data_IF_899047391137
#
_entry.id   IF_899047391137
#
_cell.length_a   1.000
_cell.length_b   1.000
_cell.length_c   1.000
_cell.angle_alpha   90.00
_cell.angle_beta   90.00
_cell.angle_gamma   90.00
#
_symmetry.space_group_name_H-M   'P 1'
#
loop_
_entity.id
_entity.type
_entity.pdbx_description
1 polymer ?
#
# COMPACT_ATOMS: atom_id res chain seq x y z
N UNK A 1 10.75 18.50 21.52
CA UNK A 1 11.68 17.99 20.62
C UNK A 1 11.02 16.31 20.10
N UNK A 2 10.52 16.22 19.54
CA UNK A 2 10.23 14.44 19.89
C UNK A 2 10.99 13.53 19.00
N UNK A 3 12.01 13.07 19.15
CA UNK A 3 12.68 12.30 18.11
C UNK A 3 12.18 10.75 18.25
N UNK A 4 11.60 9.93 16.98
CA UNK A 4 11.60 8.54 16.59
C UNK A 4 13.12 8.23 16.59
N UNK A 5 13.56 7.13 17.66
CA UNK A 5 14.80 6.16 17.81
C UNK A 5 14.19 4.82 16.30
N UNK A 6 15.16 5.07 15.66
CA UNK A 6 14.97 3.80 14.59
C UNK A 6 16.01 2.96 14.76
N UNK A 7 15.50 1.96 15.10
CA UNK A 7 16.92 0.98 15.19
C UNK A 7 17.12 0.26 14.38
N UNK A 8 17.81 1.05 13.14
CA UNK A 8 18.00 -0.26 11.55
C UNK A 8 19.85 -0.63 11.95
N UNK A 9 19.86 -2.08 12.39
CA UNK A 9 21.16 -2.62 12.52
C UNK A 9 21.84 -2.05 13.62
N UNK A 10 23.10 -1.95 14.09
CA UNK A 10 23.94 -1.33 14.87
C UNK A 10 24.23 0.35 14.79
N UNK A 11 23.46 0.87 14.23
CA UNK A 11 23.26 2.49 14.05
C UNK A 11 22.09 2.81 14.14
N UNK A 12 21.75 3.53 15.41
CA UNK A 12 20.78 4.39 15.80
C UNK A 12 20.67 5.69 14.79
N UNK A 13 20.11 5.74 13.71
CA UNK A 13 19.43 7.09 13.36
C UNK A 13 18.55 7.74 14.02
N UNK A 14 18.73 9.15 14.43
CA UNK A 14 17.94 10.11 14.93
C UNK A 14 17.47 10.92 13.38
N UNK A 15 15.43 10.41 13.39
CA UNK A 15 15.19 11.30 12.24
C UNK A 15 14.58 12.57 12.94
N UNK A 16 15.35 13.76 12.37
CA UNK A 16 13.87 15.08 13.13
C UNK A 16 12.74 15.32 13.06
N UNK A 17 11.89 14.21 13.57
CA UNK A 17 10.60 14.76 13.13
C UNK A 17 10.01 16.41 12.80
N UNK A 18 10.15 17.15 13.45
CA UNK A 18 10.22 18.39 13.24
C UNK A 18 9.93 18.98 11.97
N UNK A 19 10.55 18.69 10.53
CA UNK A 19 10.39 19.05 9.48
C UNK A 19 8.64 18.52 8.71
N UNK A 20 8.40 17.06 9.53
CA UNK A 20 7.23 16.36 8.29
C UNK A 20 5.66 17.07 9.12
N UNK A 21 5.22 17.69 9.12
CA UNK A 21 4.16 17.79 9.48
C UNK A 21 3.29 16.70 9.18
N UNK A 22 2.28 16.89 10.39
CA UNK A 22 1.11 15.76 10.13
C UNK A 22 0.18 15.74 9.30
N UNK A 23 0.47 14.49 8.13
CA UNK A 23 -0.11 14.36 7.01
C UNK A 23 -1.66 14.47 6.89
N UNK A 24 -2.64 14.24 6.01
CA UNK A 24 -3.84 13.99 6.12
C UNK A 24 -4.10 12.70 6.42
N UNK A 25 -3.34 12.18 6.05
CA UNK A 25 -3.69 10.95 6.52
C UNK A 25 -3.92 10.68 7.98
N UNK A 26 -3.05 10.75 8.52
CA UNK A 26 -2.72 10.54 10.08
C UNK A 26 -3.72 11.63 11.03
N UNK A 27 -4.47 12.64 10.34
CA UNK A 27 -5.52 13.88 10.69
C UNK A 27 -7.00 13.26 10.49
N UNK A 28 -6.83 12.40 10.03
CA UNK A 28 -8.06 11.68 9.36
C UNK A 28 -8.39 10.48 10.52
N UNK A 29 -7.33 9.91 10.03
CA UNK A 29 -7.59 8.77 11.89
C UNK A 29 -7.15 9.10 12.63
N UNK A 30 -6.75 10.34 13.43
CA UNK A 30 -6.88 11.00 14.76
C UNK A 30 -8.40 10.76 14.96
N UNK A 31 -8.82 11.78 13.77
CA UNK A 31 -10.24 12.17 13.87
C UNK A 31 -11.50 10.66 14.10
N UNK A 32 -10.77 9.71 13.41
CA UNK A 32 -11.48 8.72 13.59
C UNK A 32 -11.08 7.90 15.09
N UNK A 33 -10.30 8.28 15.56
CA UNK A 33 -9.64 7.45 17.13
C UNK A 33 -9.27 6.19 16.23
N UNK A 34 -8.51 6.37 15.79
CA UNK A 34 -7.95 4.41 14.86
C UNK A 34 -6.37 4.61 15.52
N UNK A 35 -5.87 3.75 16.11
CA UNK A 35 -4.61 3.27 16.53
C UNK A 35 -3.18 3.26 15.09
N UNK A 36 -2.42 3.64 14.94
CA UNK A 36 -1.38 3.66 14.28
C UNK A 36 0.25 4.78 14.95
N UNK A 37 0.73 3.72 13.53
CA UNK A 37 2.36 4.66 13.66
C UNK A 37 2.70 4.96 12.55
N UNK A 38 3.40 6.06 12.80
CA UNK A 38 3.91 6.60 11.59
C UNK A 38 5.57 6.30 11.32
N UNK A 39 5.60 5.49 10.47
CA UNK A 39 7.58 5.42 10.53
C UNK A 39 8.11 5.78 8.99
N UNK A 40 8.82 6.54 9.61
CA UNK A 40 9.85 7.28 8.20
C UNK A 40 10.78 6.42 7.67
N UNK A 41 11.09 6.43 6.55
CA UNK A 41 12.00 6.07 5.30
C UNK A 41 12.67 7.14 4.67
N UNK A 42 13.95 7.07 4.06
CA UNK A 42 14.72 7.70 3.56
C UNK A 42 14.10 7.04 1.53
N UNK A 43 13.55 8.81 1.44
CA UNK A 43 13.12 8.63 -0.05
C UNK A 43 14.38 8.38 -1.41
N UNK A 44 14.09 7.33 -2.03
CA UNK A 44 15.35 7.32 -3.00
C UNK A 44 14.32 7.49 -4.32
N UNK A 45 14.67 8.47 -4.96
CA UNK A 45 13.72 8.90 -6.40
C UNK A 45 13.94 8.07 -7.42
N UNK A 46 14.89 7.51 -7.60
CA UNK A 46 15.37 6.63 -8.71
C UNK A 46 14.72 4.81 -8.40
N UNK A 47 14.51 4.64 -6.70
CA UNK A 47 13.76 3.44 -6.43
C UNK A 47 12.26 3.59 -5.80
N UNK A 48 11.35 4.15 -5.94
CA UNK A 48 10.44 4.20 -5.27
C UNK A 48 9.46 2.84 -5.11
N UNK A 49 10.41 1.59 -5.09
CA UNK A 49 9.54 0.50 -5.26
C UNK A 49 9.73 -0.49 -3.53
N UNK A 50 8.31 -1.06 -2.98
CA UNK A 50 8.17 -1.83 -2.38
C UNK A 50 9.08 -2.59 -1.18
N UNK A 51 10.33 -3.00 -2.24
CA UNK A 51 11.47 -3.80 -1.90
C UNK A 51 12.09 -2.82 -0.72
N UNK A 52 12.70 -2.00 -1.26
CA UNK A 52 13.74 -1.00 -0.88
C UNK A 52 13.02 -0.04 0.48
N UNK A 53 11.73 -0.36 0.22
CA UNK A 53 10.70 0.32 1.71
C UNK A 53 11.16 -0.61 2.76
N UNK A 54 10.97 -1.88 2.39
CA UNK A 54 10.78 -2.98 3.25
C UNK A 54 12.41 -3.54 4.03
N UNK A 55 13.30 -3.29 3.39
CA UNK A 55 14.59 -3.45 3.67
C UNK A 55 14.69 -1.95 4.55
N UNK A 56 14.89 -1.21 4.26
CA UNK A 56 14.64 -0.04 4.82
C UNK A 56 13.77 0.37 6.47
N UNK A 57 13.03 -0.60 6.47
CA UNK A 57 11.94 -0.65 7.86
C UNK A 57 12.74 -1.72 8.25
N UNK A 58 13.32 -2.87 7.90
CA UNK A 58 13.52 -4.10 8.69
C UNK A 58 12.32 -4.96 8.50
N UNK A 59 11.54 -4.73 8.02
CA UNK A 59 10.51 -5.44 7.83
C UNK A 59 9.96 -7.02 6.13
N UNK A 60 9.05 -7.62 6.94
CA UNK A 60 8.89 -8.42 5.14
C UNK A 60 7.80 -7.89 4.24
N UNK A 61 8.84 -8.11 3.01
CA UNK A 61 7.68 -7.58 1.98
C UNK A 61 6.49 -7.83 1.85
N UNK A 62 5.86 -8.94 2.69
CA UNK A 62 4.88 -9.42 2.35
C UNK A 62 3.57 -8.44 3.38
N UNK A 63 4.42 -7.70 3.95
CA UNK A 63 3.68 -7.11 5.26
C UNK A 63 3.67 -5.52 4.52
N UNK A 64 4.50 -5.02 3.37
CA UNK A 64 4.75 -3.85 2.94
C UNK A 64 3.53 -3.29 1.56
N UNK A 65 2.45 -2.72 1.97
CA UNK A 65 0.94 -3.13 0.87
C UNK A 65 1.41 -1.33 -0.05
N UNK A 66 1.43 -1.96 -1.48
CA UNK A 66 1.26 -1.01 -1.97
C UNK A 66 0.12 -0.65 -2.25
N UNK A 67 -1.00 0.55 -2.96
CA UNK A 67 -1.87 1.51 -3.43
C UNK A 67 -2.12 1.28 -4.60
N UNK A 68 -2.56 1.09 -5.30
CA UNK A 68 -2.83 1.00 -7.40
C UNK A 68 -4.40 1.47 -7.55
N UNK A 69 -4.11 2.58 -8.49
CA UNK A 69 -5.83 2.87 -8.55
C UNK A 69 -5.86 2.45 -9.92
N UNK A 70 -6.57 1.82 -10.50
CA UNK A 70 -7.71 0.96 -11.84
C UNK A 70 -8.45 1.78 -12.52
N UNK A 71 -8.37 1.66 -13.65
CA UNK A 71 -9.84 2.16 -14.29
C UNK A 71 -10.54 0.79 -15.11
N UNK A 72 -11.90 0.58 -14.88
CA UNK A 72 -12.73 -0.23 -15.18
C UNK A 72 -13.87 0.35 -16.57
N UNK A 73 -14.68 -0.42 -17.18
CA UNK A 73 -15.74 -0.32 -17.98
C UNK A 73 -16.97 0.12 -17.65
N UNK A 74 -17.22 -0.15 -16.12
CA UNK A 74 -18.02 -0.26 -15.64
C UNK A 74 -18.20 0.79 -13.87
N UNK A 75 -17.42 -0.04 -13.50
CA UNK A 75 -17.06 1.34 -12.30
C UNK A 75 -15.27 1.68 -12.99
N UNK A 76 -15.50 2.88 -13.02
CA UNK A 76 -14.85 3.88 -13.64
C UNK A 76 -13.43 4.31 -13.10
N UNK A 77 -13.27 4.14 -11.37
CA UNK A 77 -12.07 3.78 -11.12
C UNK A 77 -12.27 3.22 -9.95
N UNK A 78 -11.51 2.28 -9.34
CA UNK A 78 -10.97 2.04 -7.89
C UNK A 78 -9.70 1.45 -7.59
N UNK A 79 -9.65 0.88 -6.48
CA UNK A 79 -8.10 0.79 -5.61
C UNK A 79 -7.91 -0.50 -5.59
N UNK A 80 -6.75 -1.08 -5.46
CA UNK A 80 -6.42 -2.77 -5.19
C UNK A 80 -5.07 -2.13 -4.38
N UNK A 81 -5.22 -2.40 -3.23
CA UNK A 81 -3.81 -2.90 -2.21
C UNK A 81 -3.75 -3.94 -1.97
N UNK A 82 -2.21 -4.32 -2.70
CA UNK A 82 -1.54 -5.28 -3.08
C UNK A 82 -0.13 -5.58 -2.10
N UNK A 83 0.45 -6.86 -1.72
CA UNK A 83 1.85 -6.97 -1.30
C UNK A 83 2.67 -6.67 -2.23
N UNK A 84 3.82 -5.22 -1.38
CA UNK A 84 4.66 -4.91 -2.62
C UNK A 84 5.52 -5.75 -3.89
N UNK A 85 5.70 -7.08 -3.53
CA UNK A 85 6.47 -7.70 -4.24
C UNK A 85 5.40 -8.43 -5.09
N UNK A 86 3.74 -8.48 -5.22
CA UNK A 86 3.44 -8.96 -6.19
C UNK A 86 2.44 -8.44 -6.98
N UNK A 87 2.12 -8.68 -8.39
CA UNK A 87 1.43 -7.68 -9.15
C UNK A 87 -0.09 -8.14 -8.92
N UNK A 88 -0.94 -7.10 -9.36
CA UNK A 88 -2.30 -7.15 -9.69
C UNK A 88 -2.73 -7.97 -10.80
N UNK A 89 -3.75 -8.91 -10.18
CA UNK A 89 -4.34 -9.36 -11.53
C UNK A 89 -5.34 -8.98 -11.87
N UNK A 90 -4.93 -7.98 -13.23
CA UNK A 90 -6.40 -6.70 -13.72
C UNK A 90 -7.65 -8.09 -14.07
N UNK A 91 -7.99 -8.98 -14.16
CA UNK A 91 -8.59 -10.21 -14.94
C UNK A 91 -9.53 -10.25 -13.24
N UNK A 92 -8.66 -10.73 -12.40
CA UNK A 92 -9.08 -11.11 -11.18
C UNK A 92 -9.78 -9.29 -10.09
N UNK A 93 -8.76 -8.47 -10.61
CA UNK A 93 -9.51 -7.10 -10.09
C UNK A 93 -10.64 -6.58 -10.97
N UNK A 94 -10.87 -6.88 -12.19
CA UNK A 94 -12.24 -6.70 -13.02
C UNK A 94 -13.25 -7.24 -12.08
N UNK A 95 -13.11 -8.21 -12.20
CA UNK A 95 -13.89 -9.60 -11.65
C UNK A 95 -14.68 -8.58 -10.50
N UNK A 96 -13.89 -8.45 -9.01
CA UNK A 96 -14.41 -8.17 -7.59
C UNK A 96 -14.98 -6.92 -7.86
N UNK A 97 -14.11 -5.89 -8.62
CA UNK A 97 -15.21 -4.60 -8.90
C UNK A 97 -16.22 -4.73 -9.54
N UNK A 98 -16.79 -5.51 -10.07
CA UNK A 98 -18.18 -5.61 -11.14
C UNK A 98 -17.63 -5.26 -12.95
N UNK A 99 -16.73 -4.99 -13.01
CA UNK A 99 -16.43 -4.62 -14.45
C UNK A 99 -16.18 -6.11 -15.19
N UNK A 100 -15.81 -5.83 -16.24
CA UNK A 100 -15.50 -6.93 -17.52
C UNK A 100 -13.69 -7.02 -18.28
N UNK A 101 -13.25 -5.54 -17.67
CA UNK A 101 -11.74 -5.57 -18.54
C UNK A 101 -11.74 -4.34 -17.13
N UNK A 102 -10.35 -4.50 -16.71
CA UNK A 102 -9.67 -3.38 -15.68
C UNK A 102 -7.64 -3.08 -16.26
N UNK A 103 -7.59 -1.92 -16.36
CA UNK A 103 -6.55 -1.43 -16.60
C UNK A 103 -5.89 -0.75 -15.73
N UNK A 104 -4.23 -0.49 -15.15
CA UNK A 104 -3.66 0.36 -14.71
C UNK A 104 -3.93 1.99 -15.07
N UNK A 105 -4.28 2.73 -13.99
CA UNK A 105 -5.18 4.30 -14.25
C UNK A 105 -3.64 4.72 -14.48
N UNK A 106 -3.27 5.76 -15.98
CA UNK A 106 -2.46 6.23 -16.65
C UNK A 106 -1.49 7.02 -15.44
N UNK A 107 -0.69 7.55 -15.51
CA UNK A 107 0.89 7.69 -14.26
C UNK A 107 0.19 9.77 -14.02
N UNK A 108 -0.32 10.57 -15.20
CA UNK A 108 -0.11 11.44 -15.52
C UNK A 108 -1.83 12.08 -15.07
N UNK A 109 -3.26 10.90 -15.14
CA UNK A 109 -4.18 11.07 -14.27
C UNK A 109 -4.36 10.61 -12.75
N UNK A 110 -3.08 10.27 -11.93
CA UNK A 110 -3.11 9.77 -10.83
C UNK A 110 -3.55 10.91 -9.69
N UNK A 111 -2.58 11.98 -10.12
CA UNK A 111 -2.68 13.09 -8.79
C UNK A 111 -3.99 13.85 -9.23
N UNK A 112 -4.83 13.86 -10.45
CA UNK A 112 -5.81 14.89 -10.53
C UNK A 112 -7.13 13.80 -10.32
N UNK A 113 -7.04 12.64 -9.98
CA UNK A 113 -8.18 11.43 -9.80
C UNK A 113 -7.99 11.54 -8.13
N UNK A 114 -6.47 10.96 -7.48
CA UNK A 114 -6.57 10.73 -6.36
C UNK A 114 -6.45 11.73 -5.34
N UNK A 115 -5.56 12.88 -5.67
CA UNK A 115 -4.83 13.43 -5.10
C UNK A 115 -3.55 13.08 -4.72
N UNK A 116 -2.64 11.82 -4.79
CA UNK A 116 -1.72 11.47 -4.98
C UNK A 116 -0.50 11.29 -5.92
N UNK A 117 0.54 11.44 -5.17
CA UNK A 117 1.72 11.20 -6.40
C UNK A 117 2.24 9.70 -6.16
N UNK A 118 2.33 8.95 -7.34
CA UNK A 118 3.65 7.90 -7.30
C UNK A 118 4.11 7.72 -6.17
N UNK A 119 4.80 6.69 -5.57
CA UNK A 119 4.98 6.62 -4.29
C UNK A 119 5.04 7.18 -3.03
N UNK A 120 3.58 8.18 -2.87
CA UNK A 120 3.11 8.30 -1.75
C UNK A 120 1.26 8.50 -1.81
N UNK A 121 0.99 7.17 -2.89
CA UNK A 121 -0.49 6.81 -3.00
C UNK A 121 -1.17 6.33 -1.55
N UNK A 122 -1.93 6.51 -1.08
CA UNK A 122 -2.50 5.79 0.29
C UNK A 122 -3.89 5.86 -0.14
N UNK A 123 -4.91 4.38 0.41
CA UNK A 123 -6.17 4.01 0.47
C UNK A 123 -7.27 5.12 0.86
N UNK A 124 -6.10 5.73 2.26
CA UNK A 124 -6.74 6.95 2.94
C UNK A 124 -6.67 8.10 2.26
N UNK A 125 -7.81 9.08 2.04
CA UNK A 125 -8.25 10.86 2.21
C UNK A 125 -8.03 10.99 0.60
N UNK A 126 -8.17 10.18 0.00
CA UNK A 126 -8.39 10.22 -1.53
C UNK A 126 -9.55 11.45 -1.81
N UNK A 127 -9.26 11.82 -3.33
CA UNK A 127 -10.08 13.54 -3.08
C UNK A 127 -11.61 12.89 -3.08
N UNK A 128 -11.84 11.00 -3.87
CA UNK A 128 -13.15 10.58 -3.76
C UNK A 128 -13.38 9.23 -2.82
N UNK A 129 -14.17 8.65 -2.46
CA UNK A 129 -14.55 7.27 -1.86
C UNK A 129 -14.40 6.53 -3.17
N UNK A 130 -13.38 6.02 -3.58
CA UNK A 130 -13.26 4.97 -4.37
C UNK A 130 -13.72 3.36 -4.15
N UNK A 131 -14.38 2.36 -4.68
CA UNK A 131 -14.05 0.83 -4.17
C UNK A 131 -13.05 0.65 -3.82
N UNK A 132 -12.58 -0.26 -2.93
CA UNK A 132 -11.30 -0.50 -2.31
C UNK A 132 -11.54 -1.77 -2.15
N UNK A 133 -10.22 -2.36 -2.79
CA UNK A 133 -9.88 -4.19 -2.39
C UNK A 133 -8.98 -4.32 -1.79
N UNK A 134 -8.64 -4.57 -0.78
CA UNK A 134 -7.01 -5.69 -0.32
C UNK A 134 -7.24 -6.68 -0.48
N UNK A 135 -6.15 -6.93 -0.82
CA UNK A 135 -5.84 -8.55 -1.06
C UNK A 135 -5.61 -9.53 0.40
N UNK A 136 -6.08 -10.44 0.32
CA UNK A 136 -6.88 -10.84 1.06
C UNK A 136 -5.81 -11.40 2.63
N UNK A 137 -4.24 -11.56 2.07
CA UNK A 137 -3.10 -11.80 2.87
C UNK A 137 -3.13 -10.61 3.92
N UNK A 138 -3.93 -9.36 3.73
CA UNK A 138 -3.38 -8.28 4.73
C UNK A 138 -3.45 -8.64 5.86
N UNK A 139 -5.12 -9.89 6.17
CA UNK A 139 -5.75 -10.56 7.80
C UNK A 139 -4.91 -11.67 7.87
N UNK A 140 -3.20 -11.87 7.70
CA UNK A 140 -2.04 -12.78 7.71
C UNK A 140 -1.76 -12.21 8.88
N UNK A 141 -1.83 -10.29 9.09
CA UNK A 141 -0.92 -10.09 9.74
C UNK A 141 -1.23 -9.11 11.16
N UNK A 142 -0.84 -9.07 11.90
CA UNK A 142 -1.05 -7.88 13.10
C UNK A 142 -1.11 -6.55 12.47
N UNK A 143 -0.51 -5.98 11.56
CA UNK A 143 -0.21 -4.80 11.31
C UNK A 143 0.38 -5.28 9.85
N UNK A 144 -0.09 -4.35 8.93
CA UNK A 144 0.94 -3.63 8.09
C UNK A 144 1.27 -2.67 7.77
N UNK A 145 2.16 -2.28 6.35
CA UNK A 145 2.36 -0.72 6.51
C UNK A 145 1.61 -0.51 4.89
N UNK A 146 1.13 0.54 4.74
CA UNK A 146 0.61 1.29 3.72
C UNK A 146 0.96 2.59 3.41
N UNK A 147 1.38 3.58 2.35
CA UNK A 147 1.65 4.83 2.67
C UNK A 147 0.95 6.06 3.21
N UNK A 148 1.51 6.73 4.18
CA UNK A 148 0.75 7.81 4.82
C UNK A 148 0.66 8.93 3.96
N UNK A 149 0.25 8.91 2.82
CA UNK A 149 0.10 9.99 2.21
C UNK A 149 1.12 10.99 1.46
N UNK A 150 2.75 10.79 1.87
CA UNK A 150 3.54 11.27 1.17
C UNK A 150 4.90 10.28 0.57
N UNK A 151 5.56 10.83 0.18
CA UNK A 151 6.75 10.05 -0.21
C UNK A 151 7.64 10.10 1.72
N UNK A 152 8.47 9.09 1.53
CA UNK A 152 9.93 8.82 2.72
C UNK A 152 8.44 8.70 4.28
N UNK A 153 6.90 8.35 4.40
CA UNK A 153 6.53 7.76 5.31
C UNK A 153 5.44 7.10 5.09
N UNK A 154 5.20 5.91 5.90
CA UNK A 154 4.75 4.55 5.97
C UNK A 154 3.76 4.89 7.26
N UNK A 155 2.42 4.40 7.36
CA UNK A 155 1.68 4.15 7.91
C UNK A 155 1.56 2.59 8.63
N UNK A 156 1.79 2.17 10.18
CA UNK A 156 1.95 0.96 10.65
C UNK A 156 0.56 0.93 11.30
N UNK A 157 -0.49 -0.01 10.79
CA UNK A 157 -1.97 -0.06 11.40
C UNK A 157 -2.16 -1.75 11.26
N UNK A 158 -3.18 -1.83 12.05
CA UNK A 158 -4.12 -3.12 11.83
C UNK A 158 -4.90 -3.18 10.24
N UNK A 159 -5.26 -4.31 9.42
CA UNK A 159 -5.35 -3.86 8.66
C UNK A 159 -6.84 -4.21 8.66
N UNK A 160 -7.05 -4.58 10.12
CA UNK A 160 -8.94 -4.83 9.93
C UNK A 160 -9.23 -3.26 10.41
N UNK A 161 -8.76 -2.46 11.05
CA UNK A 161 -9.17 -0.97 11.31
C UNK A 161 -8.82 -0.30 9.87
N UNK A 162 -8.50 -0.40 9.52
CA UNK A 162 -8.06 -0.12 7.82
C UNK A 162 -9.07 -0.12 7.39
N UNK A 163 -9.28 -1.45 6.99
CA UNK A 163 -10.25 -2.09 5.66
C UNK A 163 -11.58 -1.43 6.14
N UNK A 164 -11.93 -1.46 7.81
CA UNK A 164 -13.59 -1.12 7.77
C UNK A 164 -13.47 0.70 8.30
N UNK A 165 -12.26 1.46 8.32
CA UNK A 165 -12.57 2.69 7.74
C UNK A 165 -12.70 3.15 6.67
N UNK A 166 -11.72 2.79 5.37
CA UNK A 166 -12.09 2.85 4.34
C UNK A 166 -13.23 2.28 3.95
N UNK A 167 -13.41 1.32 4.10
CA UNK A 167 -15.47 0.39 3.59
C UNK A 167 -14.63 0.16 2.59
N UNK A 168 -13.51 -0.82 2.50
CA UNK A 168 -13.06 -1.96 2.01
C UNK A 168 -13.29 -2.86 2.04
N UNK A 169 -13.24 -4.09 1.03
CA UNK A 169 -13.43 -5.48 0.94
C UNK A 169 -12.13 -6.33 0.49
N UNK A 170 -12.28 -7.66 1.02
CA UNK A 170 -10.68 -8.32 1.01
C UNK A 170 -11.19 -9.42 -0.39
N UNK A 171 -9.92 -9.37 -0.96
CA UNK A 171 -10.51 -10.61 -2.13
C UNK A 171 -8.95 -11.20 -2.84
N UNK A 172 -8.98 -12.39 -3.44
CA UNK A 172 -7.74 -12.71 -4.23
C UNK A 172 -7.30 -11.85 -5.09
N UNK A 173 -6.45 -10.41 -5.72
CA UNK A 173 -6.39 -9.83 -6.63
C UNK A 173 -5.08 -9.65 -7.04
N UNK A 174 -4.30 -10.54 -6.67
CA UNK A 174 -3.33 -10.70 -7.55
C UNK A 174 -2.86 -12.11 -8.24
N UNK A 175 -1.89 -11.65 -9.32
CA UNK A 175 -0.88 -12.48 -10.10
C UNK A 175 -0.46 -13.76 -9.27
N UNK A 176 -0.96 -15.05 -8.86
CA UNK A 176 -0.55 -16.27 -8.74
C UNK A 176 0.28 -17.14 -9.92
N UNK A 177 1.51 -17.37 -9.19
CA UNK A 177 2.36 -18.04 -10.06
C UNK A 177 1.89 -19.44 -10.25
N UNK A 178 1.42 -19.26 -11.66
CA UNK A 178 1.17 -21.15 -12.64
C UNK A 178 1.73 -21.92 -11.69
N UNK A 179 0.98 -22.94 -11.67
CA UNK A 179 1.51 -24.12 -10.96
C UNK A 179 2.73 -25.34 -12.05
N UNK A 180 3.24 -24.11 -13.05
CA UNK A 180 3.69 -24.89 -14.13
C UNK A 180 5.59 -24.92 -13.88
N UNK A 181 5.57 -24.05 -13.06
CA UNK A 181 6.75 -24.07 -12.77
C UNK A 181 7.72 -25.13 -11.77
N UNK A 182 6.61 -26.06 -11.13
CA UNK A 182 7.05 -27.11 -10.18
C UNK A 182 7.27 -28.61 -10.84
N UNK A 183 7.13 -28.48 -12.12
CA UNK A 183 7.50 -29.78 -12.85
C UNK A 183 8.34 -30.19 -13.66
N UNK A 184 9.24 -29.75 -13.08
CA UNK A 184 10.27 -30.26 -13.95
C UNK A 184 12.00 -29.94 -13.39
N UNK A 185 11.96 -31.53 -13.04
CA UNK A 185 13.22 -32.10 -13.22
C UNK A 185 14.67 -31.72 -11.86
N UNK A 186 14.46 -32.57 -11.05
CA UNK A 186 15.54 -33.75 -10.80
C UNK A 186 15.24 -35.01 -10.31
N UNK A 187 14.38 -35.79 -11.41
CA UNK A 187 15.31 -37.34 -10.35
C UNK A 187 15.86 -38.04 -11.56
N UNK A 188 17.49 -38.24 -11.27
CA UNK A 188 18.70 -38.79 -11.72
C UNK A 188 19.58 -38.89 -10.28
#
# INVERSE_FOLDING_TARGET
MHYLCISIGDRKRFINMAGIGKTNVARLLDRAKIKYELVPYEVDETDLGAQHIADQLGEDILQVFKTLVLTGDKVKHFVCVVPGCCEVDLKKAAKVSGNKKAEMLHMKDLLPTTGYIRGGCSPIGMKKPFPTFFHRSCLDFNFIYVSAGVRGLQLKIDPKDLIEYVGASTADIIVTPKDEELNDEHIW
#
